data_IF_250410059392
#
_entry.id   IF_250410059392
#
_cell.length_a   1.000
_cell.length_b   1.000
_cell.length_c   1.000
_cell.angle_alpha   90.00
_cell.angle_beta   90.00
_cell.angle_gamma   90.00
#
_symmetry.space_group_name_H-M   'P 1'
#
loop_
_entity.id
_entity.type
_entity.pdbx_description
1 polymer ?
#
# COMPACT_ATOMS: atom_id res chain seq x y z
N UNK A 1 -57.55 -3.20 8.16
CA UNK A 1 -56.57 -1.95 7.93
C UNK A 1 -55.44 -1.39 8.47
N UNK A 2 -55.20 -1.58 9.92
CA UNK A 2 -54.19 -0.82 10.27
C UNK A 2 -52.88 -1.86 10.59
N UNK A 3 -52.89 -2.86 10.57
CA UNK A 3 -51.75 -4.25 10.58
C UNK A 3 -50.45 -3.61 9.23
N UNK A 4 -50.71 -3.94 8.46
CA UNK A 4 -49.45 -3.64 6.74
C UNK A 4 -49.17 -1.86 7.22
N UNK A 5 -49.47 -1.16 7.91
CA UNK A 5 -49.05 0.54 8.09
C UNK A 5 -47.91 0.08 8.99
N UNK A 6 -48.08 -0.69 9.98
CA UNK A 6 -46.90 -0.76 11.13
C UNK A 6 -45.73 -1.32 10.44
N UNK A 7 -45.92 -2.63 9.19
CA UNK A 7 -44.86 -3.26 8.96
C UNK A 7 -44.55 -2.72 7.93
N UNK A 8 -45.26 -1.78 7.02
CA UNK A 8 -44.25 -0.75 6.41
C UNK A 8 -43.65 0.36 6.87
N UNK A 9 -44.31 0.54 7.70
CA UNK A 9 -43.09 1.85 8.61
C UNK A 9 -41.63 1.40 9.07
N UNK A 10 -41.79 -0.04 9.53
CA UNK A 10 -40.86 -0.63 10.29
C UNK A 10 -39.49 -1.10 8.93
N UNK A 11 -39.89 -1.57 8.01
CA UNK A 11 -39.62 -2.26 6.34
C UNK A 11 -38.97 -0.59 6.62
N UNK A 12 -39.65 0.26 5.99
CA UNK A 12 -39.20 1.69 5.53
C UNK A 12 -38.13 1.76 6.56
N UNK A 13 -38.09 1.99 7.91
CA UNK A 13 -36.79 2.39 8.84
C UNK A 13 -35.80 1.72 8.93
N UNK A 14 -36.08 0.55 8.67
CA UNK A 14 -34.54 -0.71 8.72
C UNK A 14 -34.11 -0.20 7.33
N UNK A 15 -34.65 -0.18 6.06
CA UNK A 15 -34.20 0.33 4.59
C UNK A 15 -32.97 1.25 5.12
N UNK A 16 -33.81 2.67 6.00
CA UNK A 16 -32.78 3.99 5.90
C UNK A 16 -32.06 3.74 6.49
N UNK A 17 -32.05 2.98 7.68
CA UNK A 17 -30.70 2.08 8.40
C UNK A 17 -29.46 1.89 7.47
N UNK A 18 -30.27 0.40 6.57
CA UNK A 18 -29.15 -0.23 6.02
C UNK A 18 -28.66 0.96 4.94
N UNK A 19 -28.99 1.68 4.50
CA UNK A 19 -28.82 3.03 3.29
C UNK A 19 -27.84 3.54 4.06
N UNK A 20 -28.40 4.29 5.08
CA UNK A 20 -26.96 4.96 5.95
C UNK A 20 -26.26 4.66 6.02
N UNK A 21 -25.98 2.71 6.70
CA UNK A 21 -24.67 2.39 7.25
C UNK A 21 -23.89 2.34 6.02
N UNK A 22 -24.49 1.61 4.44
CA UNK A 22 -23.84 1.88 3.60
C UNK A 22 -23.06 2.51 3.15
N UNK A 23 -23.51 3.85 3.37
CA UNK A 23 -23.24 5.65 2.76
C UNK A 23 -21.54 5.46 3.77
N UNK A 24 -22.06 5.20 4.78
CA UNK A 24 -21.25 5.86 5.94
C UNK A 24 -20.11 4.54 6.24
N UNK A 25 -20.22 3.14 5.59
CA UNK A 25 -19.13 2.07 5.31
C UNK A 25 -18.42 2.61 4.18
N UNK A 26 -18.72 2.70 3.17
CA UNK A 26 -18.38 3.45 1.96
C UNK A 26 -17.70 4.74 2.09
N UNK A 27 -17.87 5.31 2.86
CA UNK A 27 -17.30 6.73 3.26
C UNK A 27 -15.72 6.51 4.46
N UNK A 28 -15.75 5.38 5.13
CA UNK A 28 -14.87 4.89 6.07
C UNK A 28 -13.53 3.79 5.02
N UNK A 29 -14.29 3.92 4.12
CA UNK A 29 -13.52 2.17 3.00
C UNK A 29 -11.87 3.04 2.78
N UNK A 30 -12.57 4.31 2.41
CA UNK A 30 -11.73 4.99 1.84
C UNK A 30 -11.20 4.55 -0.02
N UNK A 31 -12.66 4.11 -0.45
CA UNK A 31 -12.59 4.02 -1.81
C UNK A 31 -12.96 5.79 -2.95
N UNK A 32 -13.16 7.31 -1.76
CA UNK A 32 -13.05 7.98 -2.12
C UNK A 32 -11.64 8.46 -2.78
N UNK A 33 -11.75 8.46 -4.40
CA UNK A 33 -10.57 8.90 -5.24
C UNK A 33 -9.86 9.91 -4.28
N UNK A 34 -8.72 9.87 -3.41
CA UNK A 34 -7.79 10.66 -3.01
C UNK A 34 -7.72 11.90 -4.09
N UNK A 35 -8.50 12.79 -4.34
CA UNK A 35 -8.43 14.24 -5.13
C UNK A 35 -7.12 14.68 -4.35
N UNK A 36 -6.00 14.94 -4.79
CA UNK A 36 -4.86 15.31 -4.58
C UNK A 36 -3.63 13.95 -4.36
N UNK A 37 -3.62 12.68 -5.04
CA UNK A 37 -2.34 11.89 -5.34
C UNK A 37 -2.33 11.53 -7.10
N UNK A 38 -0.85 11.71 -6.85
CA UNK A 38 -0.21 11.25 -7.79
C UNK A 38 0.47 9.86 -8.18
N UNK A 39 0.66 9.13 -9.20
CA UNK A 39 1.36 7.85 -9.43
C UNK A 39 2.43 7.60 -9.60
N UNK A 40 3.46 6.96 -9.08
CA UNK A 40 4.75 6.15 -9.12
C UNK A 40 4.43 4.95 -9.72
N UNK A 41 5.74 5.01 -10.60
CA UNK A 41 6.25 3.03 -10.58
C UNK A 41 7.36 2.78 -9.96
N UNK A 42 7.27 1.67 -10.00
CA UNK A 42 8.58 1.05 -9.37
C UNK A 42 8.39 -0.62 -9.72
N UNK A 43 9.54 -1.31 -9.84
CA UNK A 43 9.36 -2.62 -10.13
C UNK A 43 10.64 -3.20 -8.79
N UNK A 44 9.90 -4.53 -7.97
CA UNK A 44 10.44 -4.68 -6.78
C UNK A 44 11.01 -6.16 -7.35
N UNK A 45 12.54 -6.80 -6.97
CA UNK A 45 13.07 -8.18 -6.99
C UNK A 45 11.92 -9.07 -5.92
N UNK A 46 11.37 -8.80 -5.18
CA UNK A 46 10.79 -9.70 -4.60
C UNK A 46 9.45 -8.35 -3.82
N UNK A 47 8.16 -8.44 -3.82
CA UNK A 47 7.70 -7.60 -3.14
C UNK A 47 6.85 -8.43 -1.92
N UNK A 48 7.40 -9.61 -0.74
CA UNK A 48 6.72 -10.47 -0.49
C UNK A 48 6.14 -9.38 0.76
N UNK A 49 4.68 -9.78 1.12
CA UNK A 49 4.22 -9.19 2.26
C UNK A 49 3.77 -8.25 1.77
N UNK A 50 3.76 -7.14 0.68
CA UNK A 50 3.06 -6.17 -0.40
C UNK A 50 1.71 -6.86 -0.53
N UNK A 51 0.46 -5.71 -0.62
CA UNK A 51 -0.50 -5.77 -1.61
C UNK A 51 -0.90 -4.28 -1.71
N UNK A 52 -2.23 -4.75 -2.50
CA UNK A 52 -3.05 -3.11 -2.84
C UNK A 52 -3.15 -2.66 -1.70
N UNK A 53 -3.24 -1.53 -1.27
CA UNK A 53 -3.51 -0.48 0.21
C UNK A 53 -2.44 -0.42 1.39
N UNK A 54 -1.21 -1.27 0.71
CA UNK A 54 -0.20 -1.27 1.89
C UNK A 54 0.63 0.35 2.09
N UNK A 55 0.77 0.75 2.83
CA UNK A 55 1.50 1.77 3.56
C UNK A 55 2.68 2.41 2.66
N UNK A 56 2.55 3.03 2.17
CA UNK A 56 4.07 3.56 1.82
C UNK A 56 4.64 5.32 2.75
N UNK A 57 5.10 5.23 3.17
CA UNK A 57 6.14 5.80 4.42
C UNK A 57 7.44 6.82 4.00
N UNK A 58 7.35 7.89 4.66
CA UNK A 58 9.06 8.53 4.37
C UNK A 58 8.94 8.86 5.83
N UNK A 59 10.05 8.68 6.22
CA UNK A 59 10.34 8.89 7.79
C UNK A 59 9.56 8.78 8.73
N UNK A 60 9.14 7.34 8.36
CA UNK A 60 7.53 6.96 9.20
C UNK A 60 6.54 7.08 9.06
N UNK A 61 6.39 8.28 8.60
CA UNK A 61 4.83 9.25 8.15
C UNK A 61 4.47 8.70 6.96
N UNK A 62 3.07 8.32 6.79
CA UNK A 62 2.12 7.97 5.91
C UNK A 62 2.36 8.62 5.05
N UNK A 63 2.85 8.73 3.27
CA UNK A 63 2.88 9.73 2.01
C UNK A 63 1.78 8.98 1.49
N UNK A 64 1.18 7.80 1.10
CA UNK A 64 0.85 7.16 0.06
C UNK A 64 0.91 5.99 0.68
N UNK A 65 0.10 5.01 -0.63
CA UNK A 65 -0.18 3.59 -0.36
C UNK A 65 -0.11 2.72 -2.11
N UNK A 66 0.27 1.43 -1.87
CA UNK A 66 0.51 0.46 -2.73
C UNK A 66 -0.88 0.44 -3.61
N UNK A 67 -1.12 1.10 -4.95
CA UNK A 67 -1.74 1.11 -5.77
C UNK A 67 -2.77 0.07 -6.68
N UNK A 68 -1.57 -0.61 -7.17
CA UNK A 68 -1.74 -1.76 -7.94
C UNK A 68 -0.28 -2.44 -7.73
N UNK A 69 -0.63 -4.16 -7.85
CA UNK A 69 0.68 -5.05 -8.00
C UNK A 69 0.55 -5.73 -8.64
N UNK A 70 1.42 -6.26 -9.18
CA UNK A 70 0.85 -7.01 -10.99
C UNK A 70 2.48 -7.51 -10.54
N UNK A 71 2.33 -9.09 -11.85
CA UNK A 71 3.35 -9.47 -11.94
C UNK A 71 4.18 -9.40 -13.63
N UNK A 72 5.18 -8.72 -13.47
CA UNK A 72 5.68 -8.77 -14.74
C UNK A 72 6.25 -10.33 -15.38
N UNK A 73 5.87 -10.59 -16.20
CA UNK A 73 6.26 -12.16 -16.79
C UNK A 73 7.57 -12.29 -17.83
N UNK A 74 7.48 -10.76 -18.31
CA UNK A 74 8.90 -10.59 -18.87
C UNK A 74 10.00 -10.58 -18.90
N UNK A 75 10.25 -9.66 -17.07
CA UNK A 75 11.21 -9.35 -16.11
C UNK A 75 11.09 -10.56 -15.10
N UNK A 76 9.98 -11.28 -14.67
CA UNK A 76 9.85 -11.71 -13.63
C UNK A 76 9.96 -10.62 -12.22
N UNK A 77 9.22 -9.23 -12.26
CA UNK A 77 9.86 -8.81 -11.28
C UNK A 77 8.23 -8.11 -11.06
N UNK A 78 7.82 -7.98 -9.73
CA UNK A 78 7.21 -7.60 -9.31
C UNK A 78 6.85 -5.74 -9.63
N UNK A 79 5.97 -5.65 -10.69
CA UNK A 79 5.75 -4.33 -10.76
C UNK A 79 4.84 -3.72 -9.85
N UNK A 80 4.80 -2.44 -9.45
CA UNK A 80 4.07 -1.34 -8.49
C UNK A 80 3.34 -0.57 -9.21
N UNK A 81 2.45 -0.31 -8.63
CA UNK A 81 2.08 1.49 -8.64
C UNK A 81 1.14 1.94 -7.40
N UNK A 82 2.28 3.14 -7.30
CA UNK A 82 1.90 3.88 -5.51
C UNK A 82 1.66 5.03 -5.83
N UNK A 83 0.61 5.41 -5.00
CA UNK A 83 -0.10 7.13 -5.12
C UNK A 83 -0.07 7.27 -3.95
N UNK A 84 0.83 8.36 -4.20
CA UNK A 84 1.51 9.69 -3.06
C UNK A 84 0.56 10.63 -3.49
N UNK A 85 0.93 11.04 -1.98
CA UNK A 85 0.30 12.63 -2.13
C UNK A 85 0.44 13.95 -2.77
N UNK A 86 0.14 14.53 -3.23
CA UNK A 86 0.12 15.64 -4.20
C UNK A 86 0.93 16.88 -3.53
N UNK A 87 0.72 16.62 -2.08
CA UNK A 87 1.77 17.55 -1.05
C UNK A 87 3.11 17.32 -0.78
N UNK A 88 3.65 15.90 -1.13
CA UNK A 88 4.93 15.25 -1.00
C UNK A 88 5.66 15.29 -2.46
N UNK A 89 6.86 15.67 -2.12
CA UNK A 89 7.79 15.80 -3.66
C UNK A 89 9.10 14.68 -2.90
N UNK A 90 9.23 13.77 -3.84
CA UNK A 90 10.45 12.81 -3.53
C UNK A 90 11.51 13.48 -4.84
N UNK A 91 12.41 13.34 -4.59
CA UNK A 91 13.75 13.58 -5.46
C UNK A 91 13.72 12.18 -6.37
N UNK A 92 14.17 12.49 -7.41
CA UNK A 92 13.69 11.18 -8.48
C UNK A 92 15.29 10.41 -8.54
N UNK A 93 16.16 10.32 -7.51
CA UNK A 93 17.27 9.91 -6.91
C UNK A 93 16.74 8.86 -5.69
N UNK A 94 15.78 9.12 -5.12
CA UNK A 94 15.14 8.67 -4.05
C UNK A 94 15.07 6.68 -4.46
N UNK A 95 15.23 6.05 -3.32
CA UNK A 95 14.75 4.50 -3.13
C UNK A 95 13.44 4.17 -2.57
N UNK A 96 13.24 3.33 -2.90
CA UNK A 96 12.23 2.46 -2.27
C UNK A 96 12.23 1.16 -1.74
N UNK A 97 12.26 0.75 -0.27
CA UNK A 97 13.25 -0.32 0.14
C UNK A 97 10.88 -1.00 1.25
N UNK A 98 11.17 -1.82 1.06
CA UNK A 98 10.36 -2.66 1.49
C UNK A 98 11.01 -3.20 2.81
N UNK A 99 10.54 -2.43 3.85
CA UNK A 99 10.47 -2.49 5.43
C UNK A 99 9.62 -3.31 6.21
N UNK A 100 9.98 -3.97 7.12
CA UNK A 100 8.89 -4.97 8.32
C UNK A 100 8.64 -3.96 9.72
N UNK A 101 7.26 -4.17 10.04
CA UNK A 101 7.21 -3.21 10.97
C UNK A 101 7.66 -4.61 12.36
N UNK A 102 8.74 -4.27 12.74
CA UNK A 102 8.82 -5.25 13.84
C UNK A 102 9.16 -6.47 13.59
N UNK A 103 8.35 -7.63 14.22
CA UNK A 103 8.95 -9.27 14.24
C UNK A 103 7.54 -9.50 13.72
N UNK A 104 6.37 -8.96 14.42
CA UNK A 104 5.36 -9.67 14.04
C UNK A 104 4.28 -8.42 13.21
N UNK A 105 4.92 -7.11 13.10
CA UNK A 105 3.81 -6.09 12.04
C UNK A 105 3.78 -6.80 10.51
N UNK A 106 3.11 -6.04 9.87
CA UNK A 106 3.49 -6.36 8.65
C UNK A 106 4.08 -5.59 8.44
N UNK A 107 4.49 -5.79 6.64
CA UNK A 107 4.78 -4.90 5.79
C UNK A 107 4.76 -3.51 5.73
N UNK A 108 5.43 -2.72 4.77
CA UNK A 108 5.07 -1.26 4.41
C UNK A 108 6.55 -0.97 3.22
N UNK A 109 6.33 -0.21 2.44
CA UNK A 109 7.10 0.44 1.20
C UNK A 109 7.66 1.78 2.27
N UNK A 110 8.77 1.64 2.31
CA UNK A 110 9.28 3.01 3.04
C UNK A 110 10.32 3.58 2.13
N UNK A 111 9.90 4.83 1.75
CA UNK A 111 10.79 5.92 0.49
C UNK A 111 12.07 6.46 1.65
N UNK A 112 13.40 6.13 0.64
CA UNK A 112 14.47 6.35 1.29
C UNK A 112 14.35 7.64 -0.02
N UNK A 113 14.62 9.19 0.60
CA UNK A 113 14.81 10.13 -0.55
C UNK A 113 16.14 10.41 -0.76
N UNK A 114 16.40 10.77 -1.63
CA UNK A 114 18.12 10.87 -2.60
C UNK A 114 18.66 12.42 -2.27
N UNK A 115 19.27 12.54 -2.72
CA UNK A 115 19.79 14.50 -3.01
C UNK A 115 19.71 15.20 -3.92
N UNK A 116 18.95 14.19 -5.20
CA UNK A 116 18.62 15.27 -6.41
C UNK A 116 17.87 16.44 -6.24
N UNK A 117 17.95 17.78 -6.93
CA UNK A 117 17.26 18.93 -6.57
C UNK A 117 16.08 18.61 -7.78
N UNK A 118 16.16 17.25 -8.48
CA UNK A 118 15.18 17.49 -9.77
C UNK A 118 13.81 16.73 -8.86
N UNK A 119 12.99 16.63 -8.69
CA UNK A 119 11.72 15.69 -8.17
C UNK A 119 11.39 14.75 -9.35
N UNK A 120 10.81 13.46 -8.65
CA UNK A 120 10.02 12.95 -9.81
C UNK A 120 8.55 12.94 -10.10
N UNK A 121 8.27 13.08 -11.33
CA UNK A 121 7.08 13.56 -12.01
C UNK A 121 5.90 12.60 -11.76
N UNK A 122 5.04 13.00 -11.94
CA UNK A 122 3.80 11.90 -12.25
C UNK A 122 3.58 10.98 -12.79
N UNK A 123 3.71 10.05 -12.91
CA UNK A 123 4.34 8.76 -13.93
C UNK A 123 5.44 8.32 -13.84
N UNK A 124 6.27 8.66 -13.29
CA UNK A 124 7.71 8.58 -12.58
C UNK A 124 7.70 7.39 -12.57
N UNK A 125 9.37 6.83 -12.84
CA UNK A 125 9.73 5.51 -12.33
C UNK A 125 10.52 5.40 -11.26
N UNK A 126 10.76 4.56 -9.75
CA UNK A 126 11.78 4.93 -9.21
C UNK A 126 12.45 3.38 -9.21
N UNK A 127 13.57 3.70 -9.86
CA UNK A 127 14.63 2.07 -10.46
C UNK A 127 15.29 1.67 -9.06
N UNK A 128 15.53 2.53 -8.35
CA UNK A 128 16.57 2.20 -7.01
C UNK A 128 15.54 1.36 -6.22
N UNK A 129 15.57 0.18 -5.49
CA UNK A 129 14.53 -0.89 -5.47
C UNK A 129 14.80 -1.96 -4.39
N UNK A 130 15.17 -1.68 -2.92
CA UNK A 130 14.87 -3.26 -2.56
C UNK A 130 14.15 -3.58 -2.08
N UNK A 131 14.17 -5.46 -2.29
CA UNK A 131 12.91 -6.13 -2.08
C UNK A 131 13.24 -6.30 -0.49
N UNK A 132 12.16 -7.22 -0.19
CA UNK A 132 11.47 -7.64 1.34
C UNK A 132 13.14 -8.29 1.87
N UNK A 133 13.25 -8.58 2.82
CA UNK A 133 13.88 -9.36 3.37
C UNK A 133 13.53 -10.07 4.70
N UNK A 134 13.17 -11.34 4.45
CA UNK A 134 12.80 -12.34 5.62
C UNK A 134 13.91 -12.85 6.72
N UNK A 135 13.65 -11.68 7.54
CA UNK A 135 14.46 -12.09 8.91
C UNK A 135 14.80 -13.77 9.32
N UNK A 136 13.35 -14.39 9.32
CA UNK A 136 13.47 -15.77 9.02
C UNK A 136 14.12 -16.47 8.00
N UNK A 137 14.37 -16.08 6.88
CA UNK A 137 15.51 -16.54 5.88
C UNK A 137 17.09 -16.71 6.14
N UNK A 138 16.81 -14.92 6.82
CA UNK A 138 18.65 -15.01 7.36
C UNK A 138 19.09 -15.66 8.25
N UNK A 139 18.06 -16.41 9.46
CA UNK A 139 18.16 -16.94 10.76
C UNK A 139 18.35 -18.04 9.91
N UNK A 140 17.73 -18.80 9.47
CA UNK A 140 18.20 -20.15 8.55
C UNK A 140 19.29 -20.40 8.00
N UNK A 141 19.25 -19.40 7.34
CA UNK A 141 20.75 -19.37 6.66
C UNK A 141 22.22 -19.02 7.27
N UNK A 142 21.71 -18.83 8.65
CA UNK A 142 23.17 -18.50 9.75
C UNK A 142 23.27 -19.86 10.41
N UNK A 143 21.85 -20.55 10.82
CA UNK A 143 22.02 -22.02 11.49
C UNK A 143 22.42 -22.72 10.62
N UNK A 144 22.20 -23.06 9.46
CA UNK A 144 22.81 -23.60 8.51
C UNK A 144 23.99 -23.71 8.01
N UNK A 145 24.39 -22.34 7.96
CA UNK A 145 25.92 -21.82 7.76
C UNK A 145 27.19 -21.91 8.53
N UNK A 146 27.00 -22.85 9.44
CA UNK A 146 27.41 -23.16 10.97
C UNK A 146 28.09 -24.39 10.69
N UNK A 147 27.77 -25.13 9.85
CA UNK A 147 27.81 -26.58 10.13
C UNK A 147 29.11 -26.59 9.00
N UNK A 148 29.72 -26.12 8.57
CA UNK A 148 30.81 -26.68 7.22
C UNK A 148 32.63 -25.89 8.17
N UNK A 149 32.33 -26.43 9.22
CA UNK A 149 34.10 -26.58 9.58
C UNK A 149 34.36 -27.94 10.35
#
# INVERSE_FOLDING_TARGET
MSENTTEVTVGGLVLALAVGFSIFVFQITGLSNSSGSYPIYASFRSAEGIKVGTDVRLAGVKIGTVSALDLDSNTYRAASVISLKDDIRIPEDSALVISSEGLLGGNFVEVVPGASFDYLASGGEIVDTQGSISLISLLMKFVSGGQDR
#
